data_IF_566225324034
#
_entry.id   IF_566225324034
#
_cell.length_a   1.000
_cell.length_b   1.000
_cell.length_c   1.000
_cell.angle_alpha   90.00
_cell.angle_beta   90.00
_cell.angle_gamma   90.00
#
_symmetry.space_group_name_H-M   'P 1'
#
loop_
_entity.id
_entity.type
_entity.pdbx_description
1 polymer ?
#
# COMPACT_ATOMS: atom_id res chain seq x y z
N UNK A 1 -20.54 3.95 32.41
CA UNK A 1 -21.02 3.08 31.38
C UNK A 1 -19.42 2.77 30.85
N UNK A 2 -18.43 2.01 31.00
CA UNK A 2 -17.75 1.63 29.97
C UNK A 2 -17.84 1.87 28.50
N UNK A 3 -17.05 2.34 27.87
CA UNK A 3 -17.57 2.16 26.41
C UNK A 3 -16.84 1.42 25.78
N UNK A 4 -17.78 0.19 25.43
CA UNK A 4 -17.15 -0.78 24.87
C UNK A 4 -16.82 -0.58 22.88
N UNK A 5 -15.50 -0.55 23.08
CA UNK A 5 -15.24 -0.25 21.67
C UNK A 5 -15.02 -1.44 21.08
N UNK A 6 -15.93 -1.83 19.88
CA UNK A 6 -15.84 -2.21 19.18
C UNK A 6 -14.44 -2.37 18.50
N UNK A 7 -13.65 -2.76 18.61
CA UNK A 7 -12.24 -3.00 17.62
C UNK A 7 -12.77 -3.84 16.25
N UNK A 8 -12.93 -2.63 15.07
CA UNK A 8 -13.25 -3.34 14.04
C UNK A 8 -12.23 -3.70 13.70
N UNK A 9 -11.72 -5.12 13.51
CA UNK A 9 -11.23 -5.96 12.72
C UNK A 9 -10.88 -5.64 11.92
N UNK A 10 -10.37 -4.40 11.10
CA UNK A 10 -10.01 -4.08 9.48
C UNK A 10 -8.90 -4.84 8.79
N UNK A 11 -9.66 -6.12 8.67
CA UNK A 11 -8.47 -7.08 7.99
C UNK A 11 -8.09 -6.21 6.67
N UNK A 12 -6.73 -6.87 6.81
CA UNK A 12 -6.40 -5.91 5.69
C UNK A 12 -5.82 -4.52 4.99
N UNK A 13 -4.88 -4.16 4.96
CA UNK A 13 -4.54 -2.75 4.47
C UNK A 13 -4.73 -2.63 3.30
N UNK A 14 -4.98 -3.35 2.27
CA UNK A 14 -5.47 -3.26 0.79
C UNK A 14 -6.77 -3.70 0.54
N UNK A 15 -7.09 -3.11 0.17
CA UNK A 15 -8.99 -3.45 -0.74
C UNK A 15 -8.47 -3.21 -2.53
N UNK A 16 -8.98 -4.50 -2.89
CA UNK A 16 -9.05 -4.56 -4.20
C UNK A 16 -10.38 -5.25 -4.96
N UNK A 17 -10.14 -4.73 -6.56
CA UNK A 17 -10.70 -5.55 -7.34
C UNK A 17 -10.60 -5.32 -8.88
N UNK A 18 -10.70 -6.76 -9.39
CA UNK A 18 -10.10 -7.19 -10.48
C UNK A 18 -11.13 -6.81 -11.72
N UNK A 19 -11.96 -6.52 -11.49
CA UNK A 19 -13.14 -5.87 -12.32
C UNK A 19 -14.25 -5.01 -11.99
N UNK A 20 -14.47 -3.38 -12.20
CA UNK A 20 -15.10 -2.79 -11.91
C UNK A 20 -16.14 -2.01 -12.87
N UNK A 21 -16.67 -1.97 -12.78
CA UNK A 21 -17.35 -0.51 -13.88
C UNK A 21 -16.87 1.25 -13.45
N UNK A 22 -16.75 2.21 -13.89
CA UNK A 22 -16.26 3.40 -13.78
C UNK A 22 -17.00 4.11 -14.37
N UNK A 23 -17.23 5.34 -14.67
CA UNK A 23 -17.53 6.50 -15.65
C UNK A 23 -16.58 7.68 -15.62
N UNK A 24 -15.79 7.58 -16.19
CA UNK A 24 -14.76 8.78 -16.51
C UNK A 24 -15.24 9.76 -17.41
N UNK A 25 -15.30 11.05 -16.62
CA UNK A 25 -15.93 12.14 -17.68
C UNK A 25 -15.35 12.64 -18.96
N UNK A 26 -14.27 12.12 -19.47
CA UNK A 26 -13.49 12.54 -20.75
C UNK A 26 -13.62 11.31 -21.21
N UNK A 27 -14.52 10.49 -21.29
CA UNK A 27 -14.41 9.28 -21.79
C UNK A 27 -16.73 9.45 -22.05
N UNK A 28 -16.72 8.69 -23.75
CA UNK A 28 -17.98 8.36 -23.93
C UNK A 28 -18.80 7.05 -23.42
N UNK A 29 -18.13 6.27 -22.30
CA UNK A 29 -18.83 5.04 -22.15
C UNK A 29 -18.18 4.29 -20.53
N UNK A 30 -18.75 4.26 -20.21
CA UNK A 30 -18.68 3.48 -18.44
C UNK A 30 -17.23 2.10 -19.14
N UNK A 31 -16.12 2.53 -18.64
CA UNK A 31 -14.58 1.75 -18.36
C UNK A 31 -14.05 0.65 -17.32
N UNK A 32 -13.78 -0.35 -17.79
CA UNK A 32 -13.94 -1.66 -17.19
C UNK A 32 -12.63 -1.06 -16.17
N UNK A 33 -12.37 -1.39 -15.29
CA UNK A 33 -11.68 -0.52 -14.60
C UNK A 33 -11.03 -2.04 -13.66
N UNK A 34 -9.76 -2.05 -12.64
CA UNK A 34 -9.56 -2.79 -11.69
C UNK A 34 -8.52 -1.58 -10.81
N UNK A 35 -8.58 -1.77 -9.25
CA UNK A 35 -8.21 -0.98 -8.41
C UNK A 35 -7.63 -1.24 -7.39
N UNK A 36 -6.59 -1.01 -6.79
CA UNK A 36 -6.35 -1.32 -5.00
C UNK A 36 -6.18 0.04 -4.81
N UNK A 37 -7.01 -0.30 -3.56
CA UNK A 37 -6.98 1.02 -2.02
C UNK A 37 -6.13 0.99 -1.30
N UNK A 38 -5.34 1.91 -0.80
CA UNK A 38 -4.43 1.45 0.22
C UNK A 38 -5.84 2.22 1.47
N UNK A 39 -5.99 1.46 2.49
CA UNK A 39 -6.58 1.74 3.99
C UNK A 39 -5.68 2.36 4.46
N UNK A 40 -4.08 2.90 5.06
CA UNK A 40 -3.24 3.70 5.74
C UNK A 40 -3.16 4.56 4.99
N UNK A 41 -2.94 4.80 3.73
CA UNK A 41 -2.76 6.42 2.93
C UNK A 41 -4.24 6.64 2.74
N UNK A 42 -5.00 6.09 2.93
CA UNK A 42 -6.71 6.26 2.41
C UNK A 42 -6.76 6.68 0.79
N UNK A 43 -6.21 5.97 0.13
CA UNK A 43 -6.42 6.84 -1.36
C UNK A 43 -5.78 5.09 -2.27
N UNK A 44 -6.33 5.91 -3.69
CA UNK A 44 -6.03 4.40 -4.63
C UNK A 44 -4.23 4.37 -4.96
N UNK A 45 -4.09 3.07 -4.53
CA UNK A 45 -2.78 3.15 -4.56
C UNK A 45 -2.76 2.32 -6.24
N UNK A 46 -3.25 1.99 -6.77
CA UNK A 46 -3.21 1.57 -7.94
C UNK A 46 -4.50 1.20 -9.04
N UNK A 47 -4.11 1.76 -10.34
CA UNK A 47 -5.99 1.97 -11.53
C UNK A 47 -5.45 1.65 -12.39
N UNK A 48 -6.09 0.57 -13.22
CA UNK A 48 -6.00 0.34 -14.76
C UNK A 48 -7.12 -0.09 -15.06
N UNK A 49 -7.45 0.52 -16.44
CA UNK A 49 -8.53 0.56 -16.85
C UNK A 49 -8.31 -0.24 -18.13
N UNK A 50 -9.04 -1.08 -18.98
CA UNK A 50 -9.23 -2.08 -19.86
C UNK A 50 -9.62 -0.94 -21.25
N UNK A 51 -8.26 -1.28 -22.16
CA UNK A 51 -8.46 -0.12 -23.43
C UNK A 51 -8.88 -1.54 -24.76
N UNK A 52 -9.97 -0.66 -24.89
CA UNK A 52 -11.01 -1.34 -25.41
C UNK A 52 -10.80 -1.72 -26.89
N UNK A 53 -9.80 -0.92 -27.60
CA UNK A 53 -9.36 -1.72 -28.83
C UNK A 53 -8.37 -2.80 -28.35
N UNK A 54 -7.28 -2.42 -27.71
CA UNK A 54 -5.95 -3.57 -27.64
C UNK A 54 -6.50 -4.49 -26.47
N UNK A 55 -7.64 -4.50 -25.66
CA UNK A 55 -8.17 -5.51 -24.93
C UNK A 55 -6.85 -5.64 -23.74
N UNK A 56 -5.89 -5.07 -23.97
CA UNK A 56 -4.95 -4.92 -22.51
C UNK A 56 -5.57 -4.00 -21.47
N UNK A 57 -4.44 -4.32 -20.10
CA UNK A 57 -5.01 -3.01 -18.72
C UNK A 57 -4.33 -2.27 -19.26
N UNK A 58 -4.15 -0.97 -18.81
CA UNK A 58 -3.22 0.30 -19.48
C UNK A 58 -3.35 1.31 -17.76
N UNK A 59 -2.30 1.31 -17.75
CA UNK A 59 -2.74 2.09 -16.14
C UNK A 59 -3.25 3.53 -16.38
N UNK A 60 -4.16 3.76 -15.33
CA UNK A 60 -5.16 5.17 -15.43
C UNK A 60 -3.93 5.85 -14.35
N UNK A 61 -4.34 7.17 -15.17
CA UNK A 61 -3.63 8.30 -14.97
C UNK A 61 -4.03 8.81 -13.42
N UNK A 62 -3.23 9.83 -12.79
CA UNK A 62 -3.74 10.22 -11.60
C UNK A 62 -5.05 10.77 -11.32
N UNK A 63 -5.63 11.14 -12.41
CA UNK A 63 -6.73 12.17 -12.68
C UNK A 63 -7.55 11.47 -12.33
N UNK A 64 -7.45 10.32 -13.45
CA UNK A 64 -8.87 8.85 -13.86
C UNK A 64 -8.53 8.27 -11.81
N UNK A 65 -7.17 8.18 -10.64
CA UNK A 65 -7.54 7.45 -9.85
C UNK A 65 -7.99 8.36 -8.50
N UNK A 66 -7.81 9.71 -8.88
CA UNK A 66 -8.47 10.70 -8.06
C UNK A 66 -10.22 10.50 -8.46
N UNK A 67 -10.27 10.23 -9.60
CA UNK A 67 -11.97 9.73 -9.79
C UNK A 67 -12.37 8.83 -8.94
N UNK A 68 -12.06 7.80 -9.14
CA UNK A 68 -12.24 6.21 -8.51
C UNK A 68 -12.15 6.67 -6.71
N UNK A 69 -11.29 7.24 -6.30
CA UNK A 69 -11.35 8.08 -4.87
C UNK A 69 -12.82 8.21 -4.50
N UNK A 70 -12.54 9.40 -5.27
CA UNK A 70 -14.19 10.23 -4.63
C UNK A 70 -15.33 9.54 -4.96
N UNK A 71 -15.35 8.57 -5.60
CA UNK A 71 -16.63 7.29 -5.83
C UNK A 71 -16.24 6.73 -4.13
N UNK A 72 -15.28 6.24 -4.05
CA UNK A 72 -14.68 4.97 -3.27
C UNK A 72 -15.00 5.91 -1.68
N UNK A 73 -14.62 7.16 -1.61
CA UNK A 73 -14.86 7.84 -0.18
C UNK A 73 -15.89 8.70 0.42
N UNK A 74 -16.18 9.41 -1.04
CA UNK A 74 -16.85 10.65 -1.06
C UNK A 74 -18.22 10.55 -0.99
N UNK A 75 -18.69 9.08 -2.18
CA UNK A 75 -19.94 9.46 -2.97
C UNK A 75 -20.60 8.42 -2.10
N UNK A 76 -19.77 7.45 -2.36
CA UNK A 76 -20.49 6.01 -1.59
C UNK A 76 -19.80 5.07 -0.69
N UNK A 77 -19.33 5.52 0.38
CA UNK A 77 -18.11 5.17 1.63
C UNK A 77 -18.92 3.09 1.88
N UNK A 78 -19.93 3.57 1.86
CA UNK A 78 -20.61 1.84 1.83
C UNK A 78 -19.37 0.33 1.25
N UNK A 79 -18.64 0.97 0.07
CA UNK A 79 -18.29 -0.07 -0.93
C UNK A 79 -16.73 -0.66 0.16
N UNK A 80 -16.56 0.49 0.72
CA UNK A 80 -15.39 -0.05 2.12
C UNK A 80 -15.64 -0.37 3.14
N UNK A 81 -16.96 -0.80 3.62
CA UNK A 81 -17.73 -0.77 5.12
C UNK A 81 -18.13 -2.40 4.69
N UNK A 82 -18.78 -2.91 3.49
CA UNK A 82 -18.90 -3.69 3.53
C UNK A 82 -18.36 -4.75 1.60
N UNK A 83 -17.31 -5.05 2.23
CA UNK A 83 -16.88 -5.95 1.33
C UNK A 83 -17.08 -6.72 0.56
N UNK A 84 -17.78 -7.67 1.21
CA UNK A 84 -18.45 -9.58 0.31
C UNK A 84 -19.56 -9.15 -0.31
N UNK A 85 -20.36 -7.63 0.15
CA UNK A 85 -21.39 -7.05 -0.94
C UNK A 85 -20.76 -6.96 -2.47
N UNK A 86 -20.02 -6.26 -2.74
CA UNK A 86 -19.64 -5.50 -3.71
C UNK A 86 -18.39 -6.54 -3.95
N UNK A 87 -18.35 -7.85 -3.71
CA UNK A 87 -17.20 -8.53 -3.90
C UNK A 87 -15.18 -8.09 -4.29
N UNK A 88 -15.48 -7.71 -2.99
CA UNK A 88 -14.15 -6.91 -3.23
C UNK A 88 -13.23 -7.61 -2.34
N UNK A 89 -11.69 -7.85 -2.49
CA UNK A 89 -10.80 -8.23 -1.47
C UNK A 89 -10.07 -7.83 -0.74
N UNK A 90 -9.80 -8.40 0.12
CA UNK A 90 -8.77 -7.75 1.17
C UNK A 90 -7.74 -8.41 1.56
N UNK A 91 -6.31 -8.09 1.74
CA UNK A 91 -5.02 -8.32 2.17
C UNK A 91 -4.31 -7.70 3.14
N UNK A 92 -3.61 -7.98 3.85
CA UNK A 92 -2.40 -6.98 4.57
C UNK A 92 -0.93 -6.90 3.13
N UNK A 93 -0.80 -7.16 2.00
CA UNK A 93 0.17 -7.55 0.97
C UNK A 93 -0.83 -6.85 -0.24
N UNK A 94 0.05 -5.84 -0.69
CA UNK A 94 -0.21 -5.07 -2.46
C UNK A 94 -0.29 -6.17 -3.52
N UNK A 95 -1.66 -6.90 -3.70
CA UNK A 95 -1.55 -7.75 -5.03
C UNK A 95 -0.55 -7.74 -6.13
N UNK A 96 -0.18 -8.71 -6.90
CA UNK A 96 0.90 -8.89 -7.59
C UNK A 96 0.53 -8.33 -8.66
N UNK A 97 -0.39 -8.81 -9.46
CA UNK A 97 -1.10 -8.57 -10.80
C UNK A 97 -0.97 -6.90 -10.86
N UNK A 98 -1.32 -6.02 -9.95
CA UNK A 98 -1.08 -4.49 -10.36
C UNK A 98 0.54 -4.12 -10.52
N UNK A 99 1.48 -5.24 -10.79
CA UNK A 99 2.65 -4.69 -10.34
C UNK A 99 3.88 -4.71 -11.63
N UNK A 100 4.41 -4.29 -12.52
CA UNK A 100 5.18 -4.53 -13.13
C UNK A 100 6.56 -5.08 -12.77
N UNK A 101 7.13 -6.08 -13.06
CA UNK A 101 8.43 -7.09 -13.13
C UNK A 101 9.44 -6.11 -12.49
N UNK A 102 9.48 -4.68 -12.56
CA UNK A 102 10.37 -3.73 -12.57
C UNK A 102 10.22 -3.22 -11.30
N UNK A 103 8.45 -2.75 -10.90
CA UNK A 103 7.93 -2.48 -9.63
C UNK A 103 8.23 -3.29 -8.45
N UNK A 104 8.01 -4.48 -9.00
CA UNK A 104 7.99 -5.53 -7.71
C UNK A 104 9.94 -5.92 -6.78
N UNK A 105 10.61 -5.58 -8.22
CA UNK A 105 12.19 -5.58 -7.93
C UNK A 105 12.21 -4.18 -7.33
N UNK A 106 12.23 -3.27 -7.76
CA UNK A 106 12.42 -1.98 -6.86
C UNK A 106 11.59 -1.50 -5.16
N UNK A 107 10.04 -2.41 -5.40
CA UNK A 107 9.74 -2.82 -3.59
C UNK A 107 10.92 -3.79 -3.18
N UNK A 108 11.15 -5.43 -3.77
CA UNK A 108 11.72 -5.71 -2.74
C UNK A 108 12.62 -5.16 -2.64
N UNK A 109 13.30 -4.74 -3.01
CA UNK A 109 14.92 -3.64 -2.75
C UNK A 109 15.17 -2.86 -1.32
N UNK A 110 13.59 -2.17 -1.58
CA UNK A 110 12.82 -0.75 -0.59
C UNK A 110 12.69 -1.48 1.03
N UNK A 111 12.44 -3.25 0.73
CA UNK A 111 11.78 -3.97 2.03
C UNK A 111 13.07 -4.47 2.25
N UNK A 112 14.06 -4.92 1.73
CA UNK A 112 15.71 -5.55 2.28
C UNK A 112 16.37 -4.45 2.44
N UNK A 113 16.02 -2.85 2.35
CA UNK A 113 17.10 -2.00 2.81
C UNK A 113 16.36 -1.58 3.98
N UNK A 114 15.06 -1.56 4.63
CA UNK A 114 14.50 -1.16 5.76
C UNK A 114 14.73 -2.10 6.53
N UNK A 115 14.46 -3.71 6.17
CA UNK A 115 15.15 -4.66 6.82
C UNK A 115 16.63 -4.86 7.35
N UNK A 116 17.31 -4.06 6.51
CA UNK A 116 18.87 -4.03 7.02
C UNK A 116 19.01 -3.06 7.86
N UNK A 117 18.23 -1.94 7.88
CA UNK A 117 18.29 -0.49 8.81
C UNK A 117 17.96 -1.39 10.30
N UNK A 118 16.62 -1.71 9.88
CA UNK A 118 16.57 -2.57 11.84
C UNK A 118 17.21 -3.47 11.88
N UNK A 119 18.21 -4.05 11.15
CA UNK A 119 19.13 -5.29 11.85
C UNK A 119 20.45 -4.37 12.14
N UNK A 120 20.68 -3.13 11.82
CA UNK A 120 21.90 -2.17 11.92
C UNK A 120 21.30 -1.24 13.40
N UNK A 121 19.94 -1.24 13.67
CA UNK A 121 19.31 -0.46 14.76
C UNK A 121 19.61 -1.36 16.07
N UNK A 122 18.87 -3.02 15.84
CA UNK A 122 18.92 -3.50 16.73
C UNK A 122 20.35 -3.92 17.07
N UNK A 123 21.13 -4.25 16.46
CA UNK A 123 22.60 -4.59 16.58
C UNK A 123 23.42 -3.45 17.25
N UNK A 124 23.09 -2.54 17.31
CA UNK A 124 23.65 -1.07 17.79
C UNK A 124 23.64 -0.89 19.14
N UNK A 125 24.69 -1.64 20.12
CA UNK A 125 24.95 -1.67 21.45
C UNK A 125 25.54 -0.53 22.08
N UNK A 126 25.12 0.53 22.44
CA UNK A 126 25.01 1.86 22.72
C UNK A 126 25.89 2.04 24.18
N UNK A 127 27.21 2.01 24.36
CA UNK A 127 27.87 1.53 25.15
C UNK A 127 28.47 3.43 25.92
N UNK A 128 27.73 3.49 27.11
CA UNK A 128 28.00 5.25 27.84
C UNK A 128 29.84 4.53 28.57
N UNK A 129 30.49 5.53 27.92
CA UNK A 129 32.22 6.04 28.57
C UNK A 129 31.89 6.18 29.52
N UNK A 130 32.88 6.09 30.79
CA UNK A 130 32.75 6.98 31.68
C UNK A 130 33.61 7.98 31.40
N UNK A 131 33.07 9.19 32.26
CA UNK A 131 33.54 10.52 31.60
C UNK A 131 35.07 10.81 32.63
N UNK A 132 35.97 10.87 31.15
CA UNK A 132 37.39 11.45 31.51
C UNK A 132 37.92 11.82 30.20
N UNK A 133 39.19 12.28 30.43
CA UNK A 133 40.01 13.51 29.33
C UNK A 133 40.42 12.66 28.40
N UNK A 134 40.39 11.22 28.32
CA UNK A 134 40.51 10.60 27.01
C UNK A 134 39.63 10.14 26.67
N UNK A 135 38.15 10.22 25.90
CA UNK A 135 37.56 9.69 24.93
C UNK A 135 38.05 9.58 23.40
N UNK A 136 38.25 8.61 23.40
CA UNK A 136 38.36 7.84 21.80
C UNK A 136 36.53 7.04 21.52
N UNK A 137 35.94 7.21 20.67
CA UNK A 137 34.94 7.00 20.04
C UNK A 137 35.09 5.18 19.58
N UNK A 138 34.67 4.32 20.24
CA UNK A 138 35.13 2.89 19.31
C UNK A 138 33.74 2.33 18.67
N UNK A 139 33.81 2.29 17.62
CA UNK A 139 32.86 1.35 16.41
C UNK A 139 33.13 -0.28 16.82
N UNK A 140 32.30 -0.92 17.77
CA UNK A 140 32.21 -2.06 17.51
C UNK A 140 31.30 -2.76 16.48
N UNK A 141 31.97 -3.41 14.88
CA UNK A 141 30.75 -3.87 14.47
C UNK A 141 31.15 -5.18 14.72
N UNK A 142 29.68 -6.28 15.27
CA UNK A 142 29.65 -7.40 14.97
C UNK A 142 29.39 -8.39 13.81
N UNK A 143 30.60 -8.66 13.45
CA UNK A 143 30.48 -9.54 12.06
C UNK A 143 29.54 -10.93 12.35
N UNK A 144 28.21 -11.27 12.03
CA UNK A 144 27.41 -12.23 11.70
C UNK A 144 28.58 -13.77 11.83
N UNK A 145 27.66 -14.49 11.95
CA UNK A 145 28.53 -15.77 11.68
C UNK A 145 28.75 -16.13 10.00
#
# INVERSE_FOLDING_TARGET
>A
MPLEVEESDVEGRYVSVGKWQHFFDDRPTWSEIRWVFDREDWSVAFLEILNPVTLGWVRGTKEEASSVEIDLTENDPRFLSDLDEWGLSQSDEMPDWPCMGAELKARAELVEIERLEERRRCNAVRLRLPEGPEVRTVSIRFVGP
#
